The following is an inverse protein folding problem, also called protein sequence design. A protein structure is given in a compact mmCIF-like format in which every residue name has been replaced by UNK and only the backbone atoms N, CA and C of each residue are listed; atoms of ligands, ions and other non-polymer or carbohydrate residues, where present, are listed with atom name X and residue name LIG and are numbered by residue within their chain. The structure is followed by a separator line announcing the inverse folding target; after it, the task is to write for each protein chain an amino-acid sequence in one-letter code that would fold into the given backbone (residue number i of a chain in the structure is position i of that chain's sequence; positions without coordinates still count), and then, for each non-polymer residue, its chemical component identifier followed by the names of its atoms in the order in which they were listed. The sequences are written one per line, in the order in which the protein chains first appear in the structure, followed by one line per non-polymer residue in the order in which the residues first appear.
data_IF_362224047539
#
_entry.id   IF_362224047539
#
_cell.length_a   1.000
_cell.length_b   1.000
_cell.length_c   1.000
_cell.angle_alpha   90.00
_cell.angle_beta   90.00
_cell.angle_gamma   90.00
#
_symmetry.space_group_name_H-M   'P 1'
#
loop_
_entity.id
_entity.type
_entity.pdbx_description
1 polymer ?
#
# COMPACT_ATOMS: atom_id res chain seq x y z
N UNK A 1 18.95 25.03 7.75
CA UNK A 1 17.99 25.56 7.97
C UNK A 1 17.22 26.37 7.36
N UNK A 2 18.13 27.46 7.38
CA UNK A 2 18.22 28.77 6.97
C UNK A 2 18.20 28.95 5.31
N UNK A 3 19.69 28.48 5.31
CA UNK A 3 20.18 28.13 3.84
C UNK A 3 19.50 27.46 2.66
N UNK A 4 18.51 26.21 3.37
CA UNK A 4 17.68 25.45 2.52
C UNK A 4 16.06 25.89 2.48
N UNK A 5 16.21 27.42 3.02
CA UNK A 5 14.58 27.61 3.05
C UNK A 5 13.57 27.33 4.16
N UNK A 6 13.65 26.56 4.58
CA UNK A 6 12.96 25.69 5.81
C UNK A 6 12.21 26.59 6.75
N UNK A 7 13.45 27.75 6.77
CA UNK A 7 12.98 28.91 8.16
C UNK A 7 13.47 30.15 7.84
N UNK A 8 12.84 31.48 8.20
CA UNK A 8 13.02 32.71 7.66
C UNK A 8 13.45 33.54 9.40
N UNK A 9 14.39 34.26 8.93
CA UNK A 9 15.07 35.08 9.84
C UNK A 9 14.11 36.50 9.89
N UNK A 10 13.57 36.82 11.26
CA UNK A 10 12.74 38.06 11.37
C UNK A 10 13.59 39.61 11.41
N UNK A 11 13.51 39.92 10.32
CA UNK A 11 15.02 41.31 10.19
C UNK A 11 15.84 40.96 10.96
N UNK A 12 16.36 41.87 11.52
CA UNK A 12 17.54 41.67 12.14
C UNK A 12 17.61 41.06 13.30
N UNK A 13 16.95 40.65 14.07
CA UNK A 13 16.36 40.00 15.24
C UNK A 13 17.10 38.72 14.72
N UNK A 14 17.69 37.90 15.83
CA UNK A 14 17.70 36.17 15.98
C UNK A 14 16.55 35.45 16.40
N UNK A 15 15.24 36.26 16.29
CA UNK A 15 14.06 35.10 15.95
C UNK A 15 14.01 34.75 14.32
N UNK A 16 13.30 33.51 14.75
CA UNK A 16 13.48 32.48 13.26
C UNK A 16 11.52 31.86 13.30
N UNK A 17 11.13 32.17 11.68
CA UNK A 17 10.06 31.68 11.80
C UNK A 17 9.73 30.54 10.79
N UNK A 18 9.10 29.89 11.30
CA UNK A 18 8.77 29.08 9.70
C UNK A 18 8.43 29.57 8.40
N UNK A 19 9.13 29.05 7.55
CA UNK A 19 8.37 29.15 5.89
C UNK A 19 6.94 28.51 5.43
N UNK A 20 7.19 29.06 4.76
CA UNK A 20 5.78 27.91 3.94
C UNK A 20 6.60 26.18 3.24
N UNK A 21 7.63 27.09 2.99
CA UNK A 21 8.05 25.15 2.45
C UNK A 21 8.15 24.12 3.69
N UNK A 22 8.57 24.48 5.17
CA UNK A 22 8.58 23.93 6.47
C UNK A 22 7.65 23.26 6.47
N UNK A 23 5.91 23.89 6.67
CA UNK A 23 4.70 23.84 6.29
C UNK A 23 4.24 23.23 5.43
N UNK A 24 4.62 22.98 4.53
CA UNK A 24 4.45 22.45 3.47
C UNK A 24 4.71 20.88 3.54
N UNK A 25 6.18 20.66 3.78
CA UNK A 25 6.72 19.24 4.30
C UNK A 25 6.12 18.97 5.95
N UNK A 26 5.78 19.81 6.51
CA UNK A 26 4.96 19.16 7.83
C UNK A 26 3.78 18.65 7.80
N UNK A 27 3.19 19.21 6.82
CA UNK A 27 1.46 19.18 6.26
C UNK A 27 1.53 17.83 5.85
N UNK A 28 2.39 17.68 4.53
CA UNK A 28 2.81 16.26 3.82
C UNK A 28 2.92 15.20 4.87
N UNK A 29 3.78 15.38 5.95
CA UNK A 29 3.87 14.53 7.23
C UNK A 29 2.57 14.01 7.92
N UNK A 30 1.49 15.10 8.27
CA UNK A 30 0.56 14.93 8.49
C UNK A 30 -0.71 14.40 7.97
N UNK A 31 -0.32 14.14 6.62
CA UNK A 31 -1.45 13.36 5.99
C UNK A 31 -1.29 11.90 6.02
N UNK A 32 -0.06 11.55 6.14
CA UNK A 32 0.20 10.22 6.50
C UNK A 32 -0.38 9.66 8.00
N UNK A 33 -0.03 11.05 8.83
CA UNK A 33 -0.57 10.60 10.34
C UNK A 33 -2.14 10.38 10.30
N UNK A 34 -3.31 11.36 9.86
CA UNK A 34 -4.79 11.30 9.76
C UNK A 34 -4.94 10.13 8.90
N UNK A 35 -4.47 9.62 8.28
CA UNK A 35 -4.77 8.36 7.07
C UNK A 35 -4.45 7.22 7.98
N UNK A 36 -3.46 7.30 8.90
CA UNK A 36 -3.61 6.06 9.30
C UNK A 36 -4.36 5.41 10.68
N UNK A 37 -4.62 7.06 11.40
CA UNK A 37 -5.42 7.21 12.12
C UNK A 37 -7.38 7.04 11.78
N UNK A 38 -7.43 7.21 10.78
CA UNK A 38 -9.04 7.15 10.17
C UNK A 38 -9.16 5.29 9.58
N UNK A 39 -7.66 4.81 8.79
CA UNK A 39 -7.21 3.69 8.29
C UNK A 39 -7.48 2.76 9.63
N UNK A 40 -7.23 3.01 10.93
CA UNK A 40 -6.97 1.93 11.95
C UNK A 40 -8.47 1.66 12.37
N UNK A 41 -9.58 3.00 12.76
CA UNK A 41 -11.09 2.52 12.74
C UNK A 41 -11.57 1.45 11.95
N UNK A 42 -11.40 1.53 10.56
CA UNK A 42 -12.02 0.39 9.29
C UNK A 42 -11.12 -0.65 9.51
N UNK A 43 -9.51 -0.40 9.43
CA UNK A 43 -8.98 -1.76 9.62
C UNK A 43 -9.09 -2.75 10.89
N UNK A 44 -9.46 -1.98 12.10
CA UNK A 44 -9.70 -3.18 13.39
C UNK A 44 -10.96 -3.83 13.06
N UNK A 45 -11.98 -2.73 12.78
CA UNK A 45 -12.99 -3.73 12.31
C UNK A 45 -13.44 -4.90 11.08
N UNK A 46 -12.55 -4.87 10.05
CA UNK A 46 -12.24 -5.79 9.22
C UNK A 46 -11.55 -7.09 9.63
N UNK A 47 -10.17 -6.72 10.65
CA UNK A 47 -9.78 -7.53 11.51
C UNK A 47 -10.54 -8.14 12.65
N UNK A 48 -11.71 -7.68 13.33
CA UNK A 48 -12.67 -8.45 14.00
C UNK A 48 -13.34 -9.21 13.58
N UNK A 49 -13.93 -9.14 12.37
CA UNK A 49 -14.40 -9.57 11.03
C UNK A 49 -13.65 -11.27 10.62
N UNK A 50 -12.65 -11.03 10.33
CA UNK A 50 -11.65 -11.63 9.53
C UNK A 50 -10.90 -12.20 10.34
N UNK A 51 -10.61 -11.90 11.49
CA UNK A 51 -9.54 -12.50 12.15
C UNK A 51 -8.22 -12.88 11.35
N UNK A 52 -8.22 -12.30 10.51
CA UNK A 52 -6.90 -11.77 9.70
C UNK A 52 -6.14 -10.11 10.05
N UNK A 53 -4.85 -10.96 9.37
CA UNK A 53 -3.44 -9.29 9.54
C UNK A 53 -4.11 -8.52 8.53
N UNK A 54 -4.36 -7.36 8.61
CA UNK A 54 -4.46 -6.38 7.83
C UNK A 54 -3.69 -5.20 7.72
N UNK A 55 -3.21 -5.27 6.62
CA UNK A 55 -2.00 -4.23 6.24
C UNK A 55 -2.63 -2.88 5.52
N UNK A 56 -2.21 -1.65 5.66
CA UNK A 56 -2.23 -0.58 5.11
C UNK A 56 -0.96 -0.29 4.23
N UNK A 57 -0.62 -0.07 2.86
CA UNK A 57 0.11 0.11 2.47
C UNK A 57 -0.05 1.35 1.56
N UNK A 58 1.57 2.12 1.07
CA UNK A 58 1.35 3.53 0.58
C UNK A 58 2.14 3.23 -0.71
N UNK A 59 1.89 3.80 -2.13
CA UNK A 59 3.34 4.05 -3.08
C UNK A 59 4.56 5.02 -2.34
N UNK A 60 5.64 4.58 -2.72
CA UNK A 60 6.66 4.80 -2.57
C UNK A 60 7.81 4.66 -3.71
N UNK A 61 7.85 5.46 -4.87
CA UNK A 61 9.01 5.19 -5.80
C UNK A 61 7.98 3.93 -7.01
N UNK A 62 8.70 2.80 -6.82
CA UNK A 62 8.61 1.65 -7.56
C UNK A 62 7.72 0.57 -6.93
N UNK A 63 7.53 0.41 -5.60
CA UNK A 63 7.44 -0.17 -4.51
C UNK A 63 6.17 -0.04 -3.61
N UNK A 64 5.42 -0.78 -2.47
CA UNK A 64 5.23 -0.03 -1.59
C UNK A 64 5.52 -0.68 -0.33
N UNK A 65 5.51 0.53 0.34
CA UNK A 65 5.78 0.74 2.17
C UNK A 65 4.59 0.60 2.78
N UNK A 66 4.54 -0.72 3.36
CA UNK A 66 3.73 -0.94 4.42
C UNK A 66 3.90 0.41 5.63
N UNK A 67 2.71 1.04 6.14
CA UNK A 67 2.97 2.67 6.79
C UNK A 67 2.20 1.80 8.28
N UNK A 68 0.83 0.82 7.85
CA UNK A 68 0.12 0.44 9.16
C UNK A 68 -0.09 -1.12 9.00
N UNK A 69 -0.57 -1.65 10.10
CA UNK A 69 -0.94 -3.20 10.16
C UNK A 69 -1.33 -3.42 11.36
N UNK A 70 -2.70 -4.26 11.16
CA UNK A 70 -3.07 -4.76 12.86
C UNK A 70 -2.82 -6.59 12.05
N UNK A 71 -2.16 -6.84 13.41
CA UNK A 71 -1.65 -8.24 13.89
C UNK A 71 -3.17 -9.35 13.57
N UNK A 72 -3.08 -10.34 13.08
CA UNK A 72 -4.14 -11.38 13.36
C UNK A 72 -4.24 -12.01 14.54
N UNK A 73 -5.43 -12.31 15.40
CA UNK A 73 -5.94 -13.29 16.05
C UNK A 73 -4.96 -14.60 16.04
N UNK A 74 -5.29 -15.04 15.21
CA UNK A 74 -4.29 -16.18 14.56
C UNK A 74 -2.86 -16.57 14.86
N UNK A 75 -1.73 -16.91 16.07
CA UNK A 75 -1.04 -17.69 16.32
C UNK A 75 -0.10 -17.80 14.92
N UNK A 76 -0.70 -17.80 13.67
CA UNK A 76 0.29 -17.74 12.44
C UNK A 76 1.15 -16.50 12.44
N UNK A 77 1.56 -16.16 12.53
CA UNK A 77 2.53 -14.25 12.19
C UNK A 77 2.94 -14.52 10.97
N UNK A 78 2.36 -13.96 9.96
CA UNK A 78 3.32 -13.25 8.72
C UNK A 78 4.53 -12.85 9.13
N UNK A 79 5.37 -13.31 8.47
CA UNK A 79 6.67 -12.18 8.67
C UNK A 79 6.37 -10.64 7.90
N UNK A 80 5.77 -9.81 8.26
CA UNK A 80 5.41 -8.49 8.04
C UNK A 80 5.81 -7.41 8.83
N UNK A 81 6.17 -6.29 8.90
CA UNK A 81 6.66 -5.19 9.71
C UNK A 81 6.47 -3.46 8.53
N UNK A 82 5.90 -2.64 9.22
CA UNK A 82 5.94 -1.55 9.16
C UNK A 82 7.18 -1.28 8.64
N UNK A 83 7.50 -0.48 7.19
CA UNK A 83 8.22 0.01 6.54
C UNK A 83 8.86 -0.99 5.89
N UNK A 84 8.60 -2.30 5.65
CA UNK A 84 8.41 -3.43 4.99
C UNK A 84 8.54 -2.77 3.17
N UNK A 85 9.09 -3.21 2.19
CA UNK A 85 8.88 -3.14 1.07
C UNK A 85 8.41 -3.68 0.11
N UNK A 86 7.82 -3.83 -0.67
CA UNK A 86 6.92 -4.52 -1.48
C UNK A 86 6.66 -4.68 -2.78
N UNK A 87 7.22 -5.36 -3.49
CA UNK A 87 6.71 -4.77 -5.44
C UNK A 87 5.77 -4.78 -5.71
N UNK A 88 5.03 -3.89 -6.45
CA UNK A 88 3.45 -3.20 -6.99
C UNK A 88 2.91 -4.72 -7.66
N UNK A 89 4.12 -5.11 -8.48
CA UNK A 89 3.58 -6.34 -9.95
C UNK A 89 2.74 -7.03 -9.01
N UNK A 90 3.04 -7.96 -8.03
CA UNK A 90 2.59 -9.35 -7.59
C UNK A 90 1.79 -8.73 -6.16
N UNK A 91 1.10 -7.45 -5.62
CA UNK A 91 0.70 -7.84 -4.30
C UNK A 91 -0.85 -7.16 -4.92
N UNK A 92 -1.54 -7.28 -3.96
CA UNK A 92 -2.88 -6.39 -4.27
C UNK A 92 -3.15 -5.28 -3.85
N UNK A 93 -2.18 -4.40 -3.12
CA UNK A 93 -2.20 -3.16 -2.90
C UNK A 93 -1.19 -3.02 -3.96
N UNK A 94 -0.65 -3.10 -4.26
CA UNK A 94 0.11 -2.58 -5.64
C UNK A 94 -0.43 -2.58 -6.90
N UNK A 95 -1.30 -3.65 -6.90
CA UNK A 95 -2.63 -3.67 -8.11
C UNK A 95 -3.25 -2.64 -8.04
N UNK A 96 -3.66 -2.13 -7.08
CA UNK A 96 -4.57 -1.42 -6.53
C UNK A 96 -4.15 0.39 -6.49
N UNK A 97 -2.59 0.10 -6.22
CA UNK A 97 -2.30 1.76 -6.41
C UNK A 97 -1.92 2.29 -7.64
N UNK A 98 -2.02 0.89 -8.76
CA UNK A 98 -1.66 1.53 -10.06
C UNK A 98 -3.10 1.49 -10.91
N UNK A 99 -3.74 1.06 -10.55
CA UNK A 99 -4.70 0.63 -11.26
C UNK A 99 -5.96 1.83 -12.27
N UNK A 100 -5.77 2.97 -11.11
CA UNK A 100 -6.49 3.89 -11.34
C UNK A 100 -5.29 5.64 -11.71
N UNK A 101 -4.08 4.68 -12.23
CA UNK A 101 -3.26 5.56 -12.55
C UNK A 101 -3.11 6.44 -14.30
N UNK A 102 -2.71 6.54 -14.92
CA UNK A 102 -2.64 6.90 -16.24
C UNK A 102 -2.01 5.64 -16.54
N UNK A 103 -1.85 4.76 -17.80
CA UNK A 103 -0.91 4.00 -18.18
C UNK A 103 0.77 4.50 -18.59
N UNK A 104 0.76 5.42 -18.92
CA UNK A 104 2.19 6.10 -18.93
C UNK A 104 2.50 6.75 -17.64
N UNK A 105 2.04 6.97 -16.57
CA UNK A 105 2.65 6.77 -15.49
C UNK A 105 2.92 5.66 -14.75
N UNK A 106 1.87 4.79 -15.00
CA UNK A 106 2.58 3.50 -14.46
C UNK A 106 3.74 2.67 -14.84
N UNK A 107 4.02 3.23 -16.66
CA UNK A 107 5.03 2.14 -17.22
C UNK A 107 6.22 3.09 -16.66
N UNK A 108 6.17 4.47 -16.31
CA UNK A 108 7.19 5.40 -15.56
C UNK A 108 7.49 4.71 -14.01
N UNK A 109 6.71 4.33 -13.36
CA UNK A 109 6.99 3.95 -12.25
C UNK A 109 7.59 2.59 -12.25
N UNK A 110 7.05 1.88 -13.44
CA UNK A 110 7.49 0.46 -13.35
C UNK A 110 8.88 0.25 -14.13
N UNK A 111 9.27 1.58 -14.92
CA UNK A 111 10.72 1.67 -15.62
C UNK A 111 11.99 1.44 -14.46
N UNK A 112 12.41 0.22 -15.01
CA UNK A 112 13.50 -0.44 -14.01
C UNK A 112 13.62 -1.47 -13.21
N UNK A 113 12.25 -1.82 -12.75
CA UNK A 113 12.03 -2.71 -12.43
C UNK A 113 12.25 -4.27 -12.64
N UNK A 114 12.58 -4.96 -11.50
CA UNK A 114 13.16 -6.30 -12.03
C UNK A 114 11.84 -7.62 -11.53
N UNK A 115 11.37 -7.63 -12.62
CA UNK A 115 10.32 -8.66 -12.45
C UNK A 115 10.66 -10.41 -11.92
N UNK A 116 10.88 -10.37 -11.05
CA UNK A 116 11.36 -11.56 -9.61
C UNK A 116 10.18 -12.54 -9.56
N UNK A 117 10.31 -13.66 -10.70
CA UNK A 117 9.54 -14.74 -10.47
C UNK A 117 9.42 -15.41 -8.72
N UNK A 118 8.31 -15.50 -8.24
CA UNK A 118 8.57 -16.25 -6.92
C UNK A 118 7.49 -17.40 -6.76
N UNK A 119 6.39 -16.55 -7.66
CA UNK A 119 5.52 -18.27 -8.01
C UNK A 119 5.58 -18.62 -9.32
N UNK A 120 4.29 -19.61 -9.95
CA UNK A 120 4.38 -19.81 -10.97
C UNK A 120 3.24 -19.17 -11.23
N UNK A 121 2.52 -18.11 -10.76
CA UNK A 121 1.33 -17.10 -11.22
C UNK A 121 2.04 -16.20 -11.06
N UNK A 122 3.23 -15.80 -10.82
CA UNK A 122 3.93 -14.01 -10.38
C UNK A 122 3.73 -13.37 -11.66
N UNK A 123 3.18 -12.22 -12.20
CA UNK A 123 3.29 -11.40 -12.98
C UNK A 123 4.72 -11.17 -13.40
N UNK A 124 5.31 -11.20 -14.69
CA UNK A 124 6.66 -11.16 -14.87
C UNK A 124 7.03 -9.79 -16.04
N UNK A 125 5.86 -8.87 -16.36
CA UNK A 125 6.07 -8.14 -17.25
C UNK A 125 5.26 -6.40 -16.94
N UNK A 126 5.30 -5.42 -17.66
CA UNK A 126 4.61 -4.60 -17.40
C UNK A 126 3.28 -4.56 -18.26
N UNK A 127 3.58 -5.44 -19.41
CA UNK A 127 2.06 -5.53 -20.39
C UNK A 127 0.98 -6.13 -19.59
N UNK A 128 1.84 -7.38 -18.90
CA UNK A 128 0.44 -8.44 -18.16
C UNK A 128 0.25 -7.78 -17.24
N UNK A 129 1.20 -6.97 -16.43
CA UNK A 129 0.41 -6.10 -15.14
C UNK A 129 -0.81 -5.23 -15.53
N UNK A 130 -0.53 -4.43 -17.01
CA UNK A 130 -1.51 -3.46 -17.27
C UNK A 130 -2.69 -4.06 -17.88
N UNK A 131 -2.66 -5.31 -18.28
CA UNK A 131 -4.00 -6.36 -18.58
C UNK A 131 -4.76 -6.47 -17.16
N UNK A 132 -4.46 -6.73 -15.79
CA UNK A 132 -4.62 -7.45 -14.95
C UNK A 132 -5.04 -6.16 -13.92
N UNK A 133 -4.81 -4.79 -14.38
CA UNK A 133 -4.71 -3.47 -13.90
C UNK A 133 -6.40 -2.77 -14.87
N UNK A 134 -6.62 -3.79 -15.70
CA UNK A 134 -8.10 -2.93 -16.15
C UNK A 134 -9.13 -4.01 -15.58
N UNK A 135 -8.71 -5.18 -14.95
CA UNK A 135 -9.84 -5.91 -14.36
C UNK A 135 -9.67 -5.43 -12.91
N UNK A 136 -8.63 -5.02 -12.28
CA UNK A 136 -8.59 -4.56 -10.72
C UNK A 136 -9.75 -3.31 -10.59
N UNK A 137 -9.33 -2.23 -12.33
CA UNK A 137 -9.99 -0.79 -12.00
C UNK A 137 -11.77 -1.54 -11.88
N UNK A 138 -12.22 -2.61 -12.65
CA UNK A 138 -13.77 -2.72 -13.71
C UNK A 138 -14.13 -3.56 -11.84
N UNK A 139 -13.35 -4.24 -11.69
CA UNK A 139 -13.97 -5.24 -10.04
C UNK A 139 -13.86 -3.97 -8.69
N UNK A 140 -13.03 -3.05 -8.80
CA UNK A 140 -12.85 -2.18 -8.00
C UNK A 140 -11.54 -2.44 -6.89
N UNK A 141 -11.01 -3.66 -6.72
CA UNK A 141 -10.64 -4.59 -6.27
C UNK A 141 -9.60 -4.87 -6.78
N UNK A 142 -8.10 -5.26 -6.19
CA UNK A 142 -6.54 -6.05 -6.37
C UNK A 142 -6.89 -7.69 -6.03
N UNK A 143 -6.59 -8.69 -6.58
CA UNK A 143 -5.86 -9.80 -5.52
C UNK A 143 -4.53 -10.20 -5.99
N UNK A 144 -3.77 -10.78 -4.87
CA UNK A 144 -2.80 -11.70 -4.84
C UNK A 144 -3.08 -12.82 -4.54
N UNK A 145 -2.66 -13.49 -5.73
CA UNK A 145 -3.43 -15.28 -6.07
C UNK A 145 -2.32 -16.11 -5.95
N UNK A 146 -1.55 -16.17 -4.98
CA UNK A 146 -0.74 -17.19 -4.68
C UNK A 146 0.61 -16.63 -5.96
N UNK A 147 1.03 -15.28 -5.80
CA UNK A 147 1.84 -14.56 -6.84
C UNK A 147 2.96 -14.18 -5.84
N UNK A 148 2.96 -13.88 -4.42
CA UNK A 148 4.11 -13.60 -3.84
C UNK A 148 4.78 -14.66 -3.44
N UNK A 149 3.85 -15.68 -2.40
CA UNK A 149 3.98 -17.26 -2.28
C UNK A 149 2.81 -17.97 -2.54
N UNK A 150 3.63 -19.56 -2.88
CA UNK A 150 2.18 -20.46 -3.45
C UNK A 150 1.32 -20.79 -1.74
N UNK A 151 0.03 -20.61 -1.89
CA UNK A 151 -0.77 -20.50 -0.50
C UNK A 151 -1.36 -19.37 -0.05
N UNK A 152 -0.75 -18.60 -0.41
CA UNK A 152 -0.76 -17.03 -0.07
C UNK A 152 -1.81 -16.32 -0.87
N UNK A 153 -3.00 -15.95 -0.54
CA UNK A 153 -3.81 -15.48 -1.38
C UNK A 153 -4.87 -13.47 -0.66
N UNK A 154 -4.43 -12.72 -1.69
CA UNK A 154 -4.94 -11.49 -0.82
C UNK A 154 -5.93 -10.70 -1.33
N UNK A 155 -6.73 -10.07 -0.91
CA UNK A 155 -7.36 -9.03 -1.25
C UNK A 155 -7.05 -7.47 -0.94
N UNK A 156 -7.07 -6.87 -1.79
CA UNK A 156 -6.52 -5.53 -1.53
C UNK A 156 -7.74 -4.40 -2.53
N UNK A 157 -7.49 -3.34 -1.56
CA UNK A 157 -8.87 -2.44 -1.84
C UNK A 157 -8.10 -0.98 -1.62
N UNK A 158 -8.36 -0.04 -2.78
CA UNK A 158 -7.80 1.35 -3.07
C UNK A 158 -8.81 1.63 -1.79
N UNK A 159 -7.63 2.56 -1.43
CA UNK A 159 -8.01 4.36 -0.82
C UNK A 159 -8.10 5.53 -1.09
N UNK A 160 -9.25 6.12 -1.69
CA UNK A 160 -9.35 7.42 -2.09
C UNK A 160 -8.85 8.85 -1.25
N UNK A 161 -8.65 9.39 -1.76
CA UNK A 161 -8.19 10.57 -1.36
C UNK A 161 -9.61 11.63 -1.89
N UNK A 162 -9.76 12.63 -0.98
CA UNK A 162 -10.81 13.59 -2.11
C UNK A 162 -11.00 13.88 -3.28
N UNK A 163 -10.01 13.80 -3.90
CA UNK A 163 -10.33 14.20 -5.25
C UNK A 163 -10.34 13.08 -6.48
N UNK A 164 -10.49 12.16 -6.20
CA UNK A 164 -10.64 10.38 -6.30
C UNK A 164 -9.27 10.00 -6.66
N UNK A 165 -8.34 10.11 -6.09
CA UNK A 165 -6.73 9.63 -6.13
C UNK A 165 -6.37 8.92 -5.02
N UNK A 166 -5.79 7.83 -5.65
CA UNK A 166 -5.89 6.40 -5.07
C UNK A 166 -3.99 6.44 -3.93
N UNK A 167 -4.46 6.71 -2.91
CA UNK A 167 -3.31 6.99 -2.25
C UNK A 167 -2.66 6.01 -0.92
N UNK A 168 -3.58 5.23 -0.70
CA UNK A 168 -3.12 4.09 -0.18
C UNK A 168 -3.77 2.74 -1.04
N UNK A 169 -3.27 1.64 -0.11
CA UNK A 169 -4.08 0.32 -0.76
C UNK A 169 -4.43 -0.39 0.56
N UNK A 170 -5.40 -1.00 1.37
CA UNK A 170 -5.62 -1.62 2.21
C UNK A 170 -6.01 -2.80 1.89
N UNK A 171 -4.86 -4.31 2.39
CA UNK A 171 -5.18 -5.94 2.08
C UNK A 171 -5.50 -6.52 3.44
N UNK A 172 -6.30 -7.42 3.21
CA UNK A 172 -6.06 -8.57 4.26
C UNK A 172 -5.93 -10.14 3.42
N UNK A 173 -5.96 -11.00 4.32
CA UNK A 173 -5.17 -12.29 3.81
C UNK A 173 -7.20 -13.22 3.61
N UNK A 174 -7.01 -13.77 2.51
CA UNK A 174 -8.28 -14.69 2.12
C UNK A 174 -8.06 -16.10 3.13
N UNK A 175 -8.61 -16.59 4.14
CA UNK A 175 -8.91 -17.77 4.63
C UNK A 175 -8.72 -19.03 3.41
N UNK A 176 -7.14 -19.72 3.06
CA UNK A 176 -7.15 -20.61 2.55
C UNK A 176 -8.48 -21.98 2.57
N UNK A 177 -9.26 -22.13 1.47
CA UNK A 177 -10.33 -22.89 1.41
C UNK A 177 -9.76 -24.45 1.63
N UNK A 178 -8.68 -24.55 1.74
CA UNK A 178 -7.93 -25.78 1.79
C UNK A 178 -7.68 -26.33 3.42
N UNK A 179 -7.88 -25.28 3.92
CA UNK A 179 -7.87 -25.75 5.45
C UNK A 179 -9.88 -26.18 5.89
N UNK A 180 -10.32 -25.40 5.37
CA UNK A 180 -11.83 -25.64 5.75
C UNK A 180 -12.59 -27.32 5.10
N UNK A 181 -11.85 -28.02 4.06
CA UNK A 181 -11.80 -29.07 4.10
C UNK A 181 -10.91 -30.10 5.17
N UNK A 182 -10.54 -29.81 6.02
CA UNK A 182 -9.98 -30.25 6.86
C UNK A 182 -10.72 -30.48 8.46
N UNK A 183 -11.67 -29.82 8.52
CA UNK A 183 -12.70 -29.98 9.39
C UNK A 183 -13.36 -31.48 9.72
N UNK A 184 -12.80 -32.50 10.17
CA UNK A 184 -13.70 -33.81 10.42
C UNK A 184 -14.66 -33.32 10.93
N UNK A 185 -16.58 -33.77 10.55
CA UNK A 185 -17.33 -34.00 11.19
C UNK A 185 -17.14 -35.09 12.64
#
# INVERSE_FOLDING_TARGET
MKSLGYVAQEGESEKYSLTLKLFELGARALQNVDLIRSADIQMREISRLTKETIHLGALDEDSIVYIHKIDSMYNLRMYSRIGRRNPLYSTAIGKVLLAWRDREEVKQILEGVEYKQSTSRTITSTDALLTVLDCVREQGYGEDNEEQEEGLRCIGVPVFDRFGVVIAGLKYLLPNLTLLRRAPA
#
